data_IF_471696661742
#
_entry.id   IF_471696661742
#
_cell.length_a   1.000
_cell.length_b   1.000
_cell.length_c   1.000
_cell.angle_alpha   90.00
_cell.angle_beta   90.00
_cell.angle_gamma   90.00
#
_symmetry.space_group_name_H-M   'P 1'
#
loop_
_entity.id
_entity.type
_entity.pdbx_description
1 polymer ?
#
# COMPACT_ATOMS: atom_id res chain seq x y z
N UNK A 1 5.31 47.11 -19.89
CA UNK A 1 5.97 47.09 -18.23
C UNK A 1 5.66 45.47 -17.68
N UNK A 2 6.31 44.37 -18.17
CA UNK A 2 5.53 43.00 -17.83
C UNK A 2 7.17 42.75 -16.70
N UNK A 3 6.56 42.56 -15.17
CA UNK A 3 7.08 42.33 -14.31
C UNK A 3 7.64 40.29 -14.19
N UNK A 4 8.63 39.76 -14.51
CA UNK A 4 9.03 38.72 -14.62
C UNK A 4 8.94 38.86 -12.52
N UNK A 5 8.67 37.93 -12.12
CA UNK A 5 9.03 37.46 -11.09
C UNK A 5 9.99 36.52 -10.60
N UNK A 6 10.81 36.13 -10.84
CA UNK A 6 11.76 34.85 -10.40
C UNK A 6 11.61 34.28 -9.20
N UNK A 7 11.31 33.30 -9.17
CA UNK A 7 11.15 32.16 -7.78
C UNK A 7 12.49 31.43 -7.70
N UNK A 8 13.58 32.02 -6.88
CA UNK A 8 14.45 31.02 -6.25
C UNK A 8 14.15 30.39 -4.88
N UNK A 9 14.26 28.99 -5.80
CA UNK A 9 14.20 27.67 -5.10
C UNK A 9 15.33 27.12 -4.17
N UNK A 10 15.14 27.40 -3.02
CA UNK A 10 15.99 27.65 -1.97
C UNK A 10 16.37 26.14 -1.70
N UNK A 11 17.37 25.42 -2.06
CA UNK A 11 17.47 23.72 -1.77
C UNK A 11 18.37 23.73 -0.28
N UNK A 12 17.98 23.33 0.68
CA UNK A 12 18.33 23.18 2.07
C UNK A 12 18.60 21.89 1.77
N UNK A 13 20.23 21.89 1.94
CA UNK A 13 20.95 20.24 2.30
C UNK A 13 20.46 20.31 3.80
N UNK A 14 20.34 19.34 4.12
CA UNK A 14 20.67 19.07 5.89
C UNK A 14 21.44 18.46 5.93
N UNK A 15 22.74 18.40 6.64
CA UNK A 15 24.17 17.64 6.51
C UNK A 15 23.50 17.22 8.55
N UNK A 16 23.55 15.67 8.32
CA UNK A 16 23.71 15.30 9.23
C UNK A 16 25.09 15.10 9.42
N UNK A 17 25.54 15.02 10.78
CA UNK A 17 26.62 14.72 11.52
C UNK A 17 27.05 13.72 11.84
N UNK A 18 27.70 12.64 11.15
CA UNK A 18 28.18 11.57 12.14
C UNK A 18 29.25 11.77 12.75
N UNK A 19 28.81 12.17 14.22
CA UNK A 19 30.13 12.43 15.79
C UNK A 19 30.19 10.69 16.23
N UNK A 20 31.57 10.69 15.75
CA UNK A 20 32.28 9.54 16.50
C UNK A 20 32.93 10.33 17.97
N UNK A 21 33.11 8.76 18.23
CA UNK A 21 34.21 9.05 19.72
C UNK A 21 33.38 7.71 20.51
N UNK A 22 34.77 7.06 21.49
CA UNK A 22 34.55 6.58 22.73
C UNK A 22 34.71 5.04 22.75
N UNK A 23 36.10 4.49 22.45
CA UNK A 23 36.31 3.14 23.08
C UNK A 23 36.14 2.75 23.87
N UNK A 24 35.91 1.61 24.84
CA UNK A 24 36.52 0.83 26.14
C UNK A 24 36.84 -0.78 25.83
N UNK A 25 37.51 -1.15 25.81
CA UNK A 25 37.70 -2.68 26.34
C UNK A 25 37.03 -3.01 27.66
N UNK A 26 36.49 -4.25 27.60
CA UNK A 26 36.52 -5.02 28.71
C UNK A 26 36.53 -6.93 27.53
N UNK A 27 37.55 -7.68 27.96
CA UNK A 27 37.29 -9.03 28.38
C UNK A 27 36.15 -9.56 28.83
N UNK A 28 35.24 -10.62 28.99
CA UNK A 28 35.25 -11.56 29.22
C UNK A 28 34.22 -12.85 28.78
N UNK A 29 35.42 -13.86 28.00
CA UNK A 29 34.87 -15.21 27.69
C UNK A 29 34.46 -15.91 29.33
N UNK A 30 32.78 -16.81 28.89
CA UNK A 30 32.36 -17.68 29.48
C UNK A 30 31.57 -18.32 28.62
N UNK A 31 31.52 -19.34 27.85
CA UNK A 31 30.69 -20.05 27.41
C UNK A 31 30.40 -21.01 28.47
N UNK A 32 29.02 -20.86 28.43
CA UNK A 32 28.48 -22.40 29.49
C UNK A 32 28.05 -23.82 27.75
N UNK A 33 28.61 -25.03 28.31
CA UNK A 33 28.39 -25.94 28.23
C UNK A 33 26.93 -26.23 28.15
N UNK A 34 26.04 -26.34 26.55
CA UNK A 34 24.82 -27.02 26.48
C UNK A 34 25.11 -28.37 26.32
N UNK A 35 24.92 -29.14 27.37
CA UNK A 35 24.44 -30.39 27.50
C UNK A 35 23.25 -30.82 26.34
N UNK A 36 23.53 -31.61 25.06
CA UNK A 36 22.43 -31.75 24.38
C UNK A 36 21.92 -33.17 25.17
N UNK A 37 20.87 -33.10 25.98
CA UNK A 37 19.78 -34.51 26.27
C UNK A 37 19.18 -34.34 25.01
N UNK A 38 18.98 -35.76 24.97
CA UNK A 38 18.38 -36.38 23.94
C UNK A 38 16.91 -37.42 23.73
N UNK A 39 15.97 -36.28 23.03
CA UNK A 39 14.62 -36.84 22.83
C UNK A 39 14.32 -38.26 23.02
N UNK A 40 13.87 -38.94 23.94
CA UNK A 40 12.98 -39.83 23.71
C UNK A 40 11.74 -40.06 23.28
N UNK A 41 11.81 -40.54 21.98
CA UNK A 41 10.70 -40.73 21.48
C UNK A 41 9.44 -41.47 21.69
N UNK A 42 8.45 -40.97 22.52
CA UNK A 42 7.12 -42.22 22.84
C UNK A 42 6.34 -42.28 21.30
N UNK A 43 6.30 -43.78 20.78
CA UNK A 43 6.02 -43.80 19.72
C UNK A 43 4.41 -44.58 20.39
N UNK A 44 3.43 -43.65 20.29
CA UNK A 44 2.29 -44.16 20.97
C UNK A 44 1.67 -44.50 19.46
N UNK A 45 1.73 -45.87 19.48
CA UNK A 45 0.52 -46.78 18.22
C UNK A 45 -1.00 -46.51 18.86
N UNK A 46 -1.55 -46.27 17.29
CA UNK A 46 -2.84 -46.36 17.33
C UNK A 46 -3.50 -46.67 16.24
N UNK A 47 -4.55 -47.29 16.47
CA UNK A 47 -5.33 -47.80 14.76
C UNK A 47 -4.96 -49.01 13.86
N UNK A 48 -4.85 -50.19 14.04
CA UNK A 48 -5.13 -50.95 13.17
C UNK A 48 -7.09 -51.02 13.02
N UNK A 49 -7.30 -50.47 11.87
CA UNK A 49 -8.52 -51.36 11.24
C UNK A 49 -8.80 -50.85 10.25
N UNK A 50 -8.22 -51.02 8.62
CA UNK A 50 -8.54 -50.85 7.17
C UNK A 50 -9.11 -51.91 6.80
N UNK A 51 -10.34 -52.14 6.37
CA UNK A 51 -10.79 -53.01 5.35
C UNK A 51 -9.93 -53.39 4.04
N UNK A 52 -9.89 -54.25 3.55
CA UNK A 52 -10.00 -55.00 1.91
C UNK A 52 -10.17 -54.04 1.30
N UNK A 53 -9.50 -53.56 -0.04
CA UNK A 53 -9.31 -53.50 -1.63
C UNK A 53 -8.57 -53.44 -2.21
N UNK A 54 -7.52 -54.21 -2.41
CA UNK A 54 -6.79 -55.21 -3.69
C UNK A 54 -6.60 -53.72 -4.79
N UNK A 55 -5.17 -54.16 -5.43
CA UNK A 55 -4.80 -53.73 -6.84
C UNK A 55 -4.59 -52.59 -7.39
N UNK A 56 -3.51 -52.48 -8.03
CA UNK A 56 -2.43 -53.30 -8.53
C UNK A 56 -1.42 -51.75 -8.75
N UNK A 57 0.08 -52.50 -8.84
CA UNK A 57 1.37 -52.15 -8.98
C UNK A 57 1.59 -51.20 -10.31
N UNK A 58 2.36 -50.31 -10.28
CA UNK A 58 3.40 -50.29 -10.95
C UNK A 58 4.42 -49.71 -10.45
N UNK A 59 6.12 -49.94 -10.41
CA UNK A 59 7.43 -50.13 -9.90
C UNK A 59 7.54 -48.42 -10.71
N UNK A 60 8.48 -47.88 -9.85
CA UNK A 60 9.88 -46.77 -10.36
C UNK A 60 10.40 -46.67 -9.19
N UNK A 61 11.80 -47.33 -8.68
CA UNK A 61 12.57 -46.98 -8.21
C UNK A 61 13.29 -45.73 -8.89
N UNK A 62 13.93 -44.73 -8.70
CA UNK A 62 15.15 -43.70 -8.65
C UNK A 62 15.94 -43.05 -7.46
N UNK A 63 17.15 -44.20 -7.14
CA UNK A 63 18.25 -43.98 -6.75
C UNK A 63 17.97 -42.50 -5.81
N UNK A 64 19.09 -42.73 -4.94
CA UNK A 64 19.58 -41.28 -4.01
C UNK A 64 20.72 -40.92 -4.88
N UNK A 65 20.88 -39.57 -4.87
CA UNK A 65 22.26 -38.89 -5.10
C UNK A 65 22.63 -38.46 -3.92
N UNK A 66 23.99 -38.57 -2.79
CA UNK A 66 24.18 -37.53 -2.18
C UNK A 66 25.88 -37.16 -2.46
N UNK A 67 25.99 -36.13 -1.98
CA UNK A 67 27.15 -35.00 -1.83
C UNK A 67 27.38 -34.43 -2.55
N UNK A 68 27.56 -32.93 -2.47
CA UNK A 68 28.65 -31.89 -2.84
C UNK A 68 28.41 -30.72 -2.11
N UNK A 69 29.27 -30.06 -1.21
CA UNK A 69 30.48 -29.96 -1.23
C UNK A 69 30.62 -28.21 -1.15
N UNK A 70 30.48 -28.03 -0.09
CA UNK A 70 31.36 -26.56 -0.07
C UNK A 70 31.56 -25.72 -1.57
N UNK A 71 31.19 -24.41 -1.26
CA UNK A 71 31.78 -23.47 -2.65
C UNK A 71 31.55 -21.99 -1.85
N UNK A 72 32.67 -21.65 -1.25
CA UNK A 72 32.62 -20.06 -0.88
C UNK A 72 33.08 -19.20 -2.12
N UNK A 73 31.85 -18.12 -2.35
CA UNK A 73 31.96 -17.37 -3.39
C UNK A 73 32.23 -16.24 -2.79
N UNK A 74 33.10 -15.67 -2.84
CA UNK A 74 33.64 -14.11 -1.88
C UNK A 74 33.13 -13.29 -3.50
N UNK A 75 32.35 -12.81 -3.35
CA UNK A 75 32.00 -11.80 -4.55
C UNK A 75 32.78 -10.47 -4.05
N UNK A 76 34.04 -10.17 -4.77
CA UNK A 76 34.68 -8.36 -4.50
C UNK A 76 33.70 -7.71 -5.11
N UNK A 77 33.06 -7.08 -4.97
CA UNK A 77 32.33 -5.72 -5.64
C UNK A 77 33.37 -4.91 -5.99
N UNK A 78 33.64 -4.78 -7.31
CA UNK A 78 34.33 -3.86 -8.04
C UNK A 78 33.78 -2.49 -8.70
N UNK A 79 33.71 -1.63 -7.62
CA UNK A 79 33.15 -0.10 -7.81
C UNK A 79 33.63 0.35 -8.96
N UNK A 80 33.22 0.19 -10.29
CA UNK A 80 33.27 0.92 -11.16
C UNK A 80 33.14 2.38 -11.59
N UNK A 81 33.85 3.78 -11.00
CA UNK A 81 34.00 4.85 -11.50
C UNK A 81 33.17 5.17 -12.43
N UNK A 82 31.93 5.72 -12.71
CA UNK A 82 31.31 6.43 -13.87
C UNK A 82 31.70 7.70 -14.12
N UNK A 83 32.57 8.25 -14.78
CA UNK A 83 32.77 9.75 -15.34
C UNK A 83 31.65 10.48 -15.13
N UNK A 84 30.92 11.76 -14.69
CA UNK A 84 30.30 12.62 -15.08
C UNK A 84 30.80 13.46 -16.30
N UNK A 85 30.33 13.24 -17.51
CA UNK A 85 30.63 14.08 -18.52
C UNK A 85 30.32 15.27 -18.55
N UNK A 86 30.83 16.54 -17.78
CA UNK A 86 30.53 17.35 -18.11
C UNK A 86 30.51 18.08 -19.15
N UNK A 87 29.49 17.93 -20.49
CA UNK A 87 29.01 18.72 -21.41
C UNK A 87 28.49 20.19 -21.77
N UNK A 88 29.30 20.95 -22.38
CA UNK A 88 28.69 22.75 -21.80
C UNK A 88 28.00 22.94 -22.77
N UNK A 89 27.36 24.24 -22.74
CA UNK A 89 26.34 24.71 -23.67
C UNK A 89 26.33 24.77 -25.28
N UNK A 90 25.01 25.06 -25.62
CA UNK A 90 24.70 24.98 -26.95
C UNK A 90 23.60 25.93 -26.64
N UNK A 91 23.73 27.39 -27.09
CA UNK A 91 22.85 28.89 -27.49
C UNK A 91 22.43 28.86 -28.87
N UNK A 92 21.02 28.53 -29.04
CA UNK A 92 20.39 28.40 -30.52
C UNK A 92 18.95 29.30 -29.97
N UNK A 93 18.43 30.32 -29.88
CA UNK A 93 18.45 31.30 -31.17
C UNK A 93 17.53 30.36 -32.53
N UNK A 94 16.63 31.66 -33.20
CA UNK A 94 15.85 31.35 -34.26
C UNK A 94 14.80 30.34 -34.04
N UNK A 95 13.25 30.14 -34.59
CA UNK A 95 13.02 31.08 -35.35
C UNK A 95 11.30 31.37 -34.56
N UNK A 96 10.65 32.57 -34.78
CA UNK A 96 9.29 33.08 -35.40
C UNK A 96 9.00 32.15 -36.52
N UNK A 97 7.82 31.07 -36.51
CA UNK A 97 6.76 31.00 -37.39
C UNK A 97 5.67 31.51 -37.13
N UNK A 98 4.82 32.55 -37.96
CA UNK A 98 3.70 33.06 -37.91
C UNK A 98 2.54 32.48 -37.96
N UNK A 99 1.24 32.75 -38.15
CA UNK A 99 0.10 31.86 -38.17
C UNK A 99 -0.17 31.81 -39.55
N UNK A 100 -0.24 30.34 -40.11
CA UNK A 100 -0.79 30.78 -41.57
C UNK A 100 -2.22 30.83 -41.28
N UNK A 101 -2.39 31.77 -42.10
CA UNK A 101 -3.56 32.19 -43.17
C UNK A 101 -3.83 30.66 -43.95
N UNK A 102 -5.18 30.26 -43.39
CA UNK A 102 -5.71 28.97 -43.90
C UNK A 102 -6.85 29.80 -44.89
N UNK A 103 -6.90 29.39 -45.97
CA UNK A 103 -7.93 29.95 -46.63
C UNK A 103 -9.57 30.01 -46.76
N UNK A 104 -9.98 30.97 -46.85
CA UNK A 104 -11.72 31.51 -47.29
C UNK A 104 -11.99 29.74 -47.93
N UNK A 105 -12.42 28.92 -47.34
CA UNK A 105 -13.25 27.70 -48.22
C UNK A 105 -14.86 28.03 -47.78
N UNK A 106 -15.22 28.14 -49.01
CA UNK A 106 -17.21 29.22 -49.23
C UNK A 106 -17.78 27.52 -48.72
N UNK A 107 -18.67 28.05 -47.77
CA UNK A 107 -19.59 27.19 -47.55
C UNK A 107 -20.82 26.29 -48.33
N UNK A 108 -20.41 25.34 -48.76
CA UNK A 108 -21.26 24.34 -49.28
C UNK A 108 -22.59 24.46 -48.89
N UNK A 109 -23.80 24.73 -49.04
CA UNK A 109 -25.16 24.17 -48.48
C UNK A 109 -25.45 22.48 -48.89
N UNK A 110 -24.58 22.14 -47.45
CA UNK A 110 -25.08 20.83 -47.12
C UNK A 110 -26.38 21.26 -45.70
N UNK A 111 -26.94 21.08 -46.44
CA UNK A 111 -28.63 20.55 -45.31
C UNK A 111 -28.21 19.62 -44.40
N UNK A 112 -28.22 20.02 -43.21
CA UNK A 112 -28.40 19.38 -42.03
C UNK A 112 -28.73 18.30 -41.50
N UNK A 113 -28.57 17.42 -41.43
CA UNK A 113 -29.06 16.23 -41.37
C UNK A 113 -29.81 16.22 -39.74
N UNK A 114 -31.15 15.70 -40.09
CA UNK A 114 -31.65 15.55 -38.86
C UNK A 114 -30.70 14.54 -37.74
N UNK A 115 -30.41 15.21 -37.07
CA UNK A 115 -29.37 14.94 -35.65
C UNK A 115 -30.61 14.48 -34.79
N UNK A 116 -31.45 13.68 -34.69
CA UNK A 116 -32.09 12.75 -33.71
C UNK A 116 -31.59 13.42 -32.50
N UNK A 117 -32.61 14.54 -31.63
CA UNK A 117 -32.08 14.50 -30.41
C UNK A 117 -30.55 13.35 -29.75
N UNK A 118 -29.99 13.39 -29.83
CA UNK A 118 -29.11 12.45 -28.81
C UNK A 118 -29.75 13.09 -27.36
N UNK A 119 -30.48 11.88 -26.74
CA UNK A 119 -30.58 11.78 -25.29
C UNK A 119 -29.36 11.75 -25.00
N UNK A 120 -28.82 12.84 -24.70
CA UNK A 120 -27.47 12.45 -23.82
C UNK A 120 -27.93 12.90 -22.26
N UNK A 121 -28.81 11.53 -22.33
CA UNK A 121 -29.42 11.30 -20.57
C UNK A 121 -28.50 11.17 -19.90
N UNK A 122 -28.52 12.22 -19.14
CA UNK A 122 -27.36 12.90 -18.51
C UNK A 122 -27.51 11.91 -17.00
N UNK A 123 -26.88 10.96 -17.32
CA UNK A 123 -26.44 9.62 -16.87
C UNK A 123 -27.13 9.80 -15.42
N UNK A 124 -27.98 9.66 -14.32
CA UNK A 124 -28.38 10.30 -13.79
C UNK A 124 -27.22 10.15 -12.38
N UNK A 125 -26.80 11.62 -12.30
CA UNK A 125 -25.52 11.69 -11.87
C UNK A 125 -25.75 11.29 -10.18
N UNK A 126 -25.83 10.05 -9.52
CA UNK A 126 -25.76 9.59 -8.20
C UNK A 126 -26.16 10.55 -7.53
N UNK A 127 -26.92 11.35 -7.00
CA UNK A 127 -26.68 12.33 -6.30
C UNK A 127 -26.39 12.01 -4.86
N UNK A 128 -25.23 12.65 -4.39
CA UNK A 128 -24.51 12.09 -3.46
C UNK A 128 -25.28 13.01 -2.29
N UNK A 129 -25.71 12.07 -1.36
CA UNK A 129 -26.45 13.27 -0.18
C UNK A 129 -25.64 13.67 0.36
N UNK A 130 -26.72 14.75 0.96
CA UNK A 130 -25.41 16.17 1.10
C UNK A 130 -24.94 15.53 2.87
N UNK A 131 -23.80 15.71 3.27
CA UNK A 131 -23.18 15.56 4.59
C UNK A 131 -23.80 15.91 5.71
N UNK A 132 -24.53 15.15 6.40
CA UNK A 132 -24.97 15.72 7.73
C UNK A 132 -24.25 16.41 8.85
N UNK A 133 -24.92 17.52 9.75
CA UNK A 133 -24.05 18.13 10.65
C UNK A 133 -23.55 16.63 11.05
N UNK A 134 -22.39 17.29 11.12
CA UNK A 134 -21.01 16.82 12.64
C UNK A 134 -19.84 15.22 11.34
N UNK A 135 -20.52 15.63 10.36
CA UNK A 135 -19.65 14.72 8.78
C UNK A 135 -19.12 15.59 7.89
N UNK A 136 -17.72 14.89 7.35
CA UNK A 136 -17.06 16.30 6.57
C UNK A 136 -17.01 15.62 5.09
N UNK A 137 -16.85 15.89 4.23
CA UNK A 137 -16.31 15.88 2.64
C UNK A 137 -15.06 16.60 2.22
N UNK A 138 -14.63 16.88 0.95
CA UNK A 138 -13.93 18.01 0.50
C UNK A 138 -14.88 19.58 0.45
N UNK A 139 -15.71 19.25 0.09
CA UNK A 139 -16.66 20.62 0.17
C UNK A 139 -17.11 20.92 1.48
N UNK A 140 -17.52 20.27 2.20
CA UNK A 140 -17.79 20.19 3.49
C UNK A 140 -16.90 20.01 4.89
N UNK A 141 -16.19 21.39 4.79
CA UNK A 141 -15.32 20.81 6.15
C UNK A 141 -15.92 20.60 7.69
N UNK A 142 -15.10 20.50 8.63
CA UNK A 142 -15.36 20.30 9.88
C UNK A 142 -15.81 21.59 10.76
N UNK A 143 -16.63 22.58 11.47
CA UNK A 143 -16.86 23.10 12.07
C UNK A 143 -15.95 23.29 13.42
N UNK A 144 -16.49 24.81 13.82
CA UNK A 144 -14.72 25.06 14.74
C UNK A 144 -13.40 23.95 14.78
N UNK A 145 -12.59 24.10 15.59
CA UNK A 145 -11.69 22.94 15.75
C UNK A 145 -11.35 22.10 15.47
N UNK A 146 -12.29 21.35 14.83
CA UNK A 146 -12.57 19.97 14.94
C UNK A 146 -12.02 19.31 13.86
N UNK A 147 -11.26 18.29 13.30
CA UNK A 147 -10.91 17.84 12.11
C UNK A 147 -11.88 16.55 11.83
N UNK A 148 -11.39 16.75 10.21
CA UNK A 148 -12.58 15.52 9.09
C UNK A 148 -10.84 14.35 9.64
N UNK A 149 -11.91 12.99 10.23
CA UNK A 149 -11.53 11.60 10.13
C UNK A 149 -12.33 10.72 8.46
N UNK A 150 -11.74 10.25 8.31
CA UNK A 150 -11.86 9.52 7.56
C UNK A 150 -12.46 8.00 7.93
N UNK A 151 -13.58 7.54 7.05
CA UNK A 151 -13.88 6.21 7.38
C UNK A 151 -13.43 4.96 7.67
N UNK A 152 -13.22 4.42 8.69
CA UNK A 152 -12.02 3.62 9.32
C UNK A 152 -10.52 4.15 9.68
N UNK A 153 -10.56 5.20 9.61
CA UNK A 153 -9.05 6.15 10.49
C UNK A 153 -9.62 6.28 11.62
N UNK A 154 -8.52 5.97 12.44
CA UNK A 154 -8.52 6.21 13.65
C UNK A 154 -7.76 7.92 14.22
N UNK A 155 -8.20 8.64 15.01
CA UNK A 155 -7.58 10.42 15.38
C UNK A 155 -6.54 10.46 16.32
N UNK A 156 -6.19 8.51 15.91
CA UNK A 156 -4.48 7.88 17.10
C UNK A 156 -5.54 8.30 18.45
N UNK A 157 -4.20 8.35 19.19
CA UNK A 157 -4.46 8.61 20.46
C UNK A 157 -3.82 9.70 21.32
N UNK A 158 -4.37 10.93 22.05
CA UNK A 158 -3.61 11.76 22.46
C UNK A 158 -2.35 11.23 23.65
N UNK A 159 -2.57 10.48 23.84
CA UNK A 159 -1.20 9.51 24.96
C UNK A 159 -1.09 8.31 24.53
N UNK A 160 -0.08 8.21 24.61
CA UNK A 160 0.70 7.07 24.47
C UNK A 160 0.50 5.98 25.39
N UNK A 161 -0.08 4.70 25.06
CA UNK A 161 0.15 3.41 26.04
C UNK A 161 1.44 2.90 25.91
N UNK A 162 1.61 2.52 27.29
CA UNK A 162 2.97 1.37 27.00
C UNK A 162 2.07 0.16 27.31
N UNK A 163 2.94 -0.59 26.17
CA UNK A 163 2.57 -2.06 26.21
C UNK A 163 2.88 -2.86 27.23
N UNK A 164 1.93 -3.83 28.42
CA UNK A 164 2.58 -4.88 29.19
C UNK A 164 3.24 -6.55 28.64
N UNK A 165 2.54 -6.57 27.39
CA UNK A 165 2.59 -7.70 26.78
C UNK A 165 3.04 -7.46 24.86
N UNK A 166 4.15 -7.20 24.49
CA UNK A 166 4.68 -6.80 23.53
C UNK A 166 4.92 -8.24 22.61
N UNK A 167 4.31 -8.11 20.89
CA UNK A 167 4.84 -9.47 20.35
C UNK A 167 5.56 -9.11 19.32
N UNK A 168 6.42 -9.62 18.81
CA UNK A 168 7.30 -9.79 17.37
C UNK A 168 7.01 -10.60 16.59
N UNK A 169 6.01 -11.53 16.46
CA UNK A 169 5.38 -12.19 15.47
C UNK A 169 4.31 -12.86 16.01
N UNK A 170 3.88 -13.28 14.97
CA UNK A 170 2.61 -13.72 15.06
C UNK A 170 2.40 -15.24 15.65
N UNK A 171 3.51 -15.65 16.00
CA UNK A 171 4.03 -17.29 16.32
C UNK A 171 4.15 -16.64 18.51
N UNK A 172 4.61 -15.68 18.47
CA UNK A 172 4.13 -15.15 19.48
C UNK A 172 3.34 -15.08 20.55
N UNK A 173 2.20 -14.98 19.53
CA UNK A 173 0.58 -14.34 20.23
C UNK A 173 0.17 -16.06 21.03
N UNK A 174 -0.86 -15.97 21.89
CA UNK A 174 -1.62 -17.10 22.31
C UNK A 174 -2.89 -16.09 22.66
N UNK A 175 -4.48 -17.06 22.30
CA UNK A 175 -3.97 -18.36 21.69
C UNK A 175 -3.88 -17.77 19.87
N UNK A 176 -3.78 -18.82 19.46
CA UNK A 176 -3.67 -18.98 18.19
C UNK A 176 -4.23 -18.63 16.64
N UNK A 177 -5.32 -17.57 17.35
CA UNK A 177 -5.73 -17.27 16.15
C UNK A 177 -5.62 -15.41 16.34
N UNK A 178 -4.79 -15.03 16.83
CA UNK A 178 -4.51 -13.64 17.30
C UNK A 178 -2.88 -13.73 16.19
N UNK A 179 -2.70 -12.05 15.81
CA UNK A 179 -2.08 -11.61 15.48
C UNK A 179 -1.33 -10.61 15.95
N UNK A 180 0.03 -10.91 15.70
CA UNK A 180 0.76 -9.64 16.44
C UNK A 180 0.58 -8.76 15.15
N UNK A 181 0.33 -7.50 15.77
CA UNK A 181 0.17 -5.80 15.32
C UNK A 181 0.36 -5.25 15.90
N UNK A 182 1.52 -4.04 15.07
CA UNK A 182 1.70 -2.79 15.82
C UNK A 182 0.42 -1.86 16.26
N UNK A 183 0.75 -1.71 17.92
CA UNK A 183 -0.26 -0.58 18.11
C UNK A 183 -0.17 0.81 18.13
N UNK A 184 -1.10 1.11 17.49
CA UNK A 184 -0.77 2.65 16.73
C UNK A 184 -0.63 3.84 18.01
N UNK A 185 -0.85 3.01 18.86
CA UNK A 185 -0.81 4.65 20.60
C UNK A 185 0.14 4.09 21.41
N UNK A 186 0.93 2.74 20.78
CA UNK A 186 2.63 2.58 21.72
C UNK A 186 3.49 3.42 21.87
N UNK A 187 3.70 3.80 23.12
CA UNK A 187 4.76 4.37 23.34
C UNK A 187 6.23 4.41 22.79
N UNK A 188 6.44 2.87 22.57
CA UNK A 188 7.91 2.64 21.35
C UNK A 188 7.42 2.14 20.74
N UNK A 189 6.58 2.16 19.61
CA UNK A 189 6.08 1.12 18.31
C UNK A 189 5.68 -0.11 18.84
N UNK A 190 5.50 -0.36 20.00
CA UNK A 190 5.22 -1.72 19.93
C UNK A 190 4.21 -2.68 19.61
N UNK A 191 4.16 -3.81 19.72
CA UNK A 191 2.80 -5.05 18.73
C UNK A 191 2.35 -5.40 19.85
N UNK A 192 1.23 -5.45 19.62
CA UNK A 192 0.43 -6.71 20.42
C UNK A 192 -0.74 -7.78 19.91
N UNK A 193 -0.70 -8.33 20.51
CA UNK A 193 -1.69 -9.81 20.16
C UNK A 193 -3.04 -8.97 20.12
N UNK A 194 -3.48 -9.53 18.74
CA UNK A 194 -4.88 -8.90 18.51
C UNK A 194 -5.72 -10.25 17.82
N UNK A 195 -7.11 -10.25 18.42
CA UNK A 195 -7.85 -11.65 17.02
C UNK A 195 -7.95 -10.75 15.65
N UNK A 196 -7.24 -11.85 14.98
CA UNK A 196 -7.35 -12.07 13.35
C UNK A 196 -8.62 -11.27 12.82
N UNK A 197 -8.60 -10.77 11.49
CA UNK A 197 -10.18 -11.25 10.96
C UNK A 197 -10.33 -12.38 10.81
N UNK A 198 -11.75 -13.05 10.92
CA UNK A 198 -12.30 -14.28 10.04
C UNK A 198 -12.99 -13.99 8.95
N UNK A 199 -13.22 -13.17 8.94
CA UNK A 199 -13.99 -12.66 7.36
C UNK A 199 -13.64 -10.73 6.30
N UNK A 200 -13.83 -11.12 5.36
CA UNK A 200 -13.49 -9.76 4.60
C UNK A 200 -14.32 -8.50 5.17
N UNK A 201 -15.49 -8.47 5.60
CA UNK A 201 -16.42 -7.58 6.48
C UNK A 201 -15.94 -7.05 7.50
N UNK A 202 -14.82 -7.56 7.94
CA UNK A 202 -14.19 -7.35 9.44
C UNK A 202 -13.01 -6.10 8.97
N UNK A 203 -12.53 -6.42 7.79
CA UNK A 203 -11.04 -5.27 7.26
C UNK A 203 -11.52 -4.28 6.93
N UNK A 204 -11.02 -3.01 6.90
CA UNK A 204 -11.39 -2.05 6.33
C UNK A 204 -11.91 -1.81 4.69
N UNK A 205 -12.47 -1.13 4.00
CA UNK A 205 -12.97 -1.30 2.93
C UNK A 205 -11.87 -0.85 1.33
N UNK A 206 -11.58 -1.51 0.40
CA UNK A 206 -10.38 -2.12 0.53
C UNK A 206 -9.49 -3.40 0.42
N UNK A 207 -9.69 -3.82 1.50
CA UNK A 207 -8.65 -4.61 2.03
C UNK A 207 -9.74 -6.21 2.33
N UNK A 208 -8.80 -7.29 1.99
CA UNK A 208 -9.64 -8.54 2.43
C UNK A 208 -8.86 -9.64 3.70
N UNK A 209 -9.79 -10.26 3.91
CA UNK A 209 -9.08 -10.56 5.28
C UNK A 209 -8.25 -12.36 4.75
N UNK A 210 -7.18 -12.36 4.68
CA UNK A 210 -6.33 -13.48 4.68
C UNK A 210 -6.16 -14.58 5.21
N UNK A 211 -5.45 -15.63 4.59
CA UNK A 211 -5.96 -16.97 5.49
C UNK A 211 -4.77 -16.73 6.87
N UNK A 212 -3.73 -15.78 7.28
CA UNK A 212 -3.02 -15.79 8.17
C UNK A 212 -3.70 -14.56 8.90
N UNK A 213 -5.26 -14.39 9.10
CA UNK A 213 -6.05 -13.68 9.98
C UNK A 213 -5.57 -12.49 9.61
N UNK A 214 -5.03 -11.60 8.84
CA UNK A 214 -4.56 -10.03 8.31
C UNK A 214 -5.20 -9.53 7.63
N UNK A 215 -5.72 -8.30 7.70
CA UNK A 215 -6.47 -7.86 6.77
C UNK A 215 -5.04 -7.31 6.04
N UNK A 216 -5.73 -7.34 4.00
CA UNK A 216 -3.97 -7.48 3.56
C UNK A 216 -4.92 -6.67 1.97
N UNK A 217 -4.12 -5.58 1.45
CA UNK A 217 -4.80 -5.30 0.29
C UNK A 217 -5.67 -5.70 -1.04
N UNK A 218 -6.71 -5.64 -1.46
CA UNK A 218 -6.84 -6.26 -2.74
C UNK A 218 -6.40 -5.98 -3.65
N UNK A 219 -5.75 -7.40 -4.50
CA UNK A 219 -5.01 -8.02 -5.53
C UNK A 219 -6.04 -7.37 -6.79
N UNK A 220 -5.24 -6.79 -7.53
CA UNK A 220 -5.86 -6.28 -8.70
C UNK A 220 -5.66 -7.62 -9.84
N UNK A 221 -6.36 -7.67 -10.78
CA UNK A 221 -5.43 -8.55 -11.93
C UNK A 221 -4.68 -7.82 -13.05
N UNK A 222 -3.26 -8.20 -13.28
CA UNK A 222 -2.48 -7.66 -14.08
C UNK A 222 -2.97 -7.03 -15.45
N UNK A 223 -3.86 -8.39 -16.07
CA UNK A 223 -4.46 -8.12 -17.20
C UNK A 223 -5.07 -6.60 -17.73
N UNK A 224 -5.95 -6.22 -16.71
CA UNK A 224 -6.34 -4.70 -16.99
C UNK A 224 -5.92 -3.87 -17.03
N UNK A 225 -6.19 -2.84 -18.53
CA UNK A 225 -5.71 -1.29 -18.59
C UNK A 225 -5.22 -0.79 -17.21
N UNK A 226 -4.06 -0.16 -17.07
CA UNK A 226 -3.73 1.38 -16.07
C UNK A 226 -5.12 1.60 -16.46
N UNK A 227 -5.81 2.07 -15.13
CA UNK A 227 -7.07 3.17 -15.09
C UNK A 227 -8.38 2.19 -15.75
N UNK A 228 -8.18 0.92 -15.90
CA UNK A 228 -9.44 0.35 -16.16
C UNK A 228 -9.57 -0.21 -14.56
N UNK A 229 -10.42 0.25 -13.53
CA UNK A 229 -10.85 -0.43 -12.47
C UNK A 229 -11.79 -1.56 -12.26
N UNK A 230 -11.69 -2.23 -13.12
CA UNK A 230 -12.89 -3.36 -13.17
C UNK A 230 -12.76 -4.28 -12.39
N UNK A 231 -11.07 -4.93 -11.90
CA UNK A 231 -11.16 -6.06 -11.03
C UNK A 231 -11.04 -4.94 -9.58
N UNK A 232 -11.32 -3.39 -9.52
CA UNK A 232 -10.73 -3.35 -8.09
C UNK A 232 -12.69 -2.86 -7.39
N UNK A 233 -13.19 -2.70 -6.14
CA UNK A 233 -14.13 -2.14 -5.88
C UNK A 233 -13.84 -0.64 -6.27
N UNK A 234 -15.64 0.17 -6.13
CA UNK A 234 -15.15 1.12 -6.84
C UNK A 234 -14.67 1.97 -5.55
N UNK A 235 -14.45 3.15 -6.01
CA UNK A 235 -13.42 4.37 -5.36
C UNK A 235 -12.04 3.57 -5.13
N UNK A 236 -11.60 2.52 -6.15
CA UNK A 236 -9.96 1.79 -5.82
C UNK A 236 -9.21 1.73 -7.72
N UNK A 237 -8.20 1.65 -7.43
CA UNK A 237 -7.58 2.13 -8.54
C UNK A 237 -6.45 1.37 -8.80
N UNK A 238 -5.93 0.10 -9.73
CA UNK A 238 -4.76 -0.51 -9.49
C UNK A 238 -3.73 0.39 -10.27
N UNK A 239 -3.09 0.29 -9.30
CA UNK A 239 -1.49 1.75 -9.70
C UNK A 239 -0.21 1.01 -10.77
N UNK A 240 -0.24 -0.10 -10.23
CA UNK A 240 1.07 -0.85 -11.06
C UNK A 240 0.50 -2.12 -10.95
N UNK A 241 1.04 -2.52 -12.68
CA UNK A 241 1.07 -4.13 -12.73
C UNK A 241 2.09 -4.81 -12.43
N UNK A 242 3.55 -4.26 -11.85
CA UNK A 242 4.21 -4.52 -10.80
C UNK A 242 4.00 -5.27 -9.74
N UNK A 243 3.10 -4.73 -8.73
CA UNK A 243 2.67 -5.03 -7.72
C UNK A 243 1.22 -4.57 -7.50
N UNK A 244 0.13 -5.46 -7.66
CA UNK A 244 -1.10 -5.27 -8.43
C UNK A 244 -2.12 -5.55 -7.05
N UNK A 245 -1.94 -4.05 -6.64
CA UNK A 245 -2.62 -4.11 -5.07
C UNK A 245 -4.11 -2.94 -5.61
N UNK A 246 -5.11 -2.95 -5.14
CA UNK A 246 -5.98 -1.83 -5.41
C UNK A 246 -5.64 -0.65 -4.26
N UNK A 247 -5.55 0.18 -4.88
CA UNK A 247 -5.69 1.48 -3.96
C UNK A 247 -6.70 2.31 -4.28
N UNK A 248 -6.92 3.03 -2.79
CA UNK A 248 -8.05 4.03 -2.75
C UNK A 248 -7.78 5.05 -3.55
N UNK A 249 -8.70 4.98 -4.59
CA UNK A 249 -8.49 6.72 -5.74
C UNK A 249 -8.47 7.89 -5.22
N UNK A 250 -7.89 9.10 -5.58
CA UNK A 250 -7.39 10.59 -5.36
C UNK A 250 -8.69 11.05 -6.08
N UNK A 251 -9.04 11.97 -5.26
CA UNK A 251 -10.33 12.85 -5.40
C UNK A 251 -9.90 14.54 -5.12
N UNK A 252 -10.22 15.48 -5.71
CA UNK A 252 -10.45 16.94 -5.31
C UNK A 252 -12.24 17.02 -4.85
N UNK A 253 -12.84 16.49 -5.78
CA UNK A 253 -14.18 16.36 -5.28
C UNK A 253 -15.07 15.32 -5.09
N UNK A 254 -16.37 15.07 -4.52
CA UNK A 254 -16.97 13.70 -4.48
C UNK A 254 -17.54 13.82 -5.44
N UNK A 255 -18.05 14.43 -6.57
CA UNK A 255 -18.65 14.30 -7.90
C UNK A 255 -17.42 13.04 -8.87
N UNK A 256 -16.12 12.76 -8.42
CA UNK A 256 -14.91 12.25 -8.76
C UNK A 256 -15.21 10.71 -8.25
N UNK A 257 -16.05 10.71 -7.56
CA UNK A 257 -16.42 9.37 -6.19
C UNK A 257 -17.31 8.71 -6.83
N UNK A 258 -17.23 7.27 -6.57
CA UNK A 258 -18.70 6.75 -5.97
C UNK A 258 -18.86 6.84 -4.64
N UNK A 259 -19.25 8.12 -4.48
CA UNK A 259 -19.96 8.23 -2.58
C UNK A 259 -18.93 9.84 -3.01
N UNK A 260 -18.04 10.00 -1.48
CA UNK A 260 -17.51 10.92 -0.68
C UNK A 260 -16.11 11.09 -1.40
N UNK A 261 -15.44 12.71 -1.43
CA UNK A 261 -14.07 12.52 -1.39
C UNK A 261 -13.78 13.33 -0.12
N UNK A 262 -13.15 12.23 0.58
CA UNK A 262 -12.73 12.77 2.28
C UNK A 262 -10.80 12.93 2.30
N UNK A 263 -10.67 14.15 2.72
CA UNK A 263 -9.05 14.08 2.96
C UNK A 263 -8.69 13.64 1.22
N UNK A 264 -8.52 13.82 0.60
CA UNK A 264 -8.43 13.65 -1.35
C UNK A 264 -8.34 12.19 -1.80
N UNK A 265 -9.03 11.13 -0.99
CA UNK A 265 -9.72 9.87 -1.05
C UNK A 265 -10.83 9.76 -1.41
N UNK A 266 -11.65 8.76 -2.06
CA UNK A 266 -12.74 8.56 -2.21
C UNK A 266 -12.92 7.69 -1.23
N UNK A 267 -14.06 7.35 -0.72
CA UNK A 267 -14.84 6.67 0.28
C UNK A 267 -16.43 6.48 -0.47
N UNK A 268 -16.95 5.41 0.31
CA UNK A 268 -18.85 5.04 0.16
C UNK A 268 -19.38 5.94 0.98
N UNK A 269 -18.54 6.12 2.33
CA UNK A 269 -19.71 7.19 3.56
C UNK A 269 -18.54 8.56 3.74
N UNK A 270 -19.35 9.44 3.82
CA UNK A 270 -18.41 10.70 4.51
C UNK A 270 -17.61 10.74 5.45
N UNK A 271 -16.47 11.55 5.46
CA UNK A 271 -15.75 11.27 6.91
C UNK A 271 -16.71 12.07 8.35
N UNK A 272 -15.96 11.90 9.39
CA UNK A 272 -16.90 12.45 10.78
C UNK A 272 -15.71 13.47 10.93
N UNK A 273 -16.47 14.41 11.64
CA UNK A 273 -15.74 15.37 12.32
C UNK A 273 -15.51 15.10 13.89
N UNK A 274 -14.03 14.89 14.42
CA UNK A 274 -14.02 15.03 15.71
C UNK A 274 -12.85 15.84 16.20
N UNK A 275 -12.94 16.54 17.45
CA UNK A 275 -12.23 17.41 18.21
C UNK A 275 -10.70 16.23 18.15
N UNK A 276 -9.76 16.66 18.21
CA UNK A 276 -8.26 16.23 18.60
C UNK A 276 -7.98 15.63 19.93
N UNK A 277 -7.63 14.53 19.64
CA UNK A 277 -7.94 13.66 21.49
C UNK A 277 -6.70 14.85 22.31
N UNK A 278 -7.24 15.00 23.55
CA UNK A 278 -6.54 16.03 24.35
C UNK A 278 -5.12 15.68 24.96
#
# INVERSE_FOLDING_TARGET
>A
MVRSSLVFLAVLACACGTGGGGGGSATADATPDVAVDAASADTSAVDGKTGDATTTETVAEVAADAGAEVGDATAAEAVADVPVDAGAADAGDTAADGPKEVADVAPADVAPPDIAAIDTGMDAKTEVAAPKDGQCTAEVGCKNAMMCIAPGESIGCGMCMKVETSCDSDAACNPPDTICKPLKCACGGESTCQPGCKSTAECAEGFFCAPTGKCVEDVCKVTDPPGADKSCKPNFVCKNPANPHCFRKQCQASSECEGYCVKGLCYSAPGQCSYPPP
#
